data_IF_003351973256
#
_entry.id   IF_003351973256
#
_cell.length_a   1.000
_cell.length_b   1.000
_cell.length_c   1.000
_cell.angle_alpha   90.00
_cell.angle_beta   90.00
_cell.angle_gamma   90.00
#
_symmetry.space_group_name_H-M   'P 1'
#
loop_
_entity.id
_entity.type
_entity.pdbx_description
1 polymer ?
#
# COMPACT_ATOMS: atom_id res chain seq x y z
N UNK A 1 -16.04 34.12 -22.70
CA UNK A 1 -16.51 33.60 -21.52
C UNK A 1 -16.44 31.91 -21.93
N UNK A 2 -14.73 31.41 -21.62
CA UNK A 2 -14.30 29.99 -21.85
C UNK A 2 -14.74 29.24 -20.85
N UNK A 3 -15.22 27.47 -21.41
CA UNK A 3 -15.41 26.95 -20.51
C UNK A 3 -14.26 26.06 -20.23
N UNK A 4 -14.07 26.18 -18.64
CA UNK A 4 -13.30 25.02 -18.15
C UNK A 4 -13.68 24.07 -18.31
N UNK A 5 -13.39 22.81 -18.93
CA UNK A 5 -13.92 21.07 -18.73
C UNK A 5 -12.81 21.04 -17.60
N UNK A 6 -13.10 21.25 -16.38
CA UNK A 6 -12.67 20.42 -15.29
C UNK A 6 -13.82 19.24 -15.49
N UNK A 7 -12.63 17.70 -16.50
CA UNK A 7 -13.40 16.40 -15.81
C UNK A 7 -13.55 15.94 -14.71
N UNK A 8 -14.69 16.03 -13.60
CA UNK A 8 -14.67 15.73 -12.06
C UNK A 8 -14.23 14.50 -12.40
N UNK A 9 -12.71 13.85 -12.60
CA UNK A 9 -12.00 12.26 -12.47
C UNK A 9 -12.39 12.10 -10.57
N UNK A 10 -13.44 10.50 -10.36
CA UNK A 10 -13.35 9.86 -9.22
C UNK A 10 -12.13 9.35 -9.23
N UNK A 11 -11.24 9.08 -7.78
CA UNK A 11 -10.28 8.52 -7.53
C UNK A 11 -10.47 7.77 -6.33
N UNK A 12 -9.73 6.52 -6.01
CA UNK A 12 -9.72 5.51 -4.83
C UNK A 12 -8.58 5.17 -4.64
N UNK A 13 -8.44 5.69 -3.33
CA UNK A 13 -7.38 5.66 -2.63
C UNK A 13 -7.19 4.18 -2.03
N UNK A 14 -5.85 3.58 -2.21
CA UNK A 14 -5.33 2.10 -1.51
C UNK A 14 -4.67 1.89 -1.31
N UNK A 15 -4.23 0.88 -0.49
CA UNK A 15 -3.38 0.59 -0.39
C UNK A 15 -3.20 -1.24 0.03
N UNK A 16 -1.84 -1.36 -0.14
CA UNK A 16 -1.58 -2.54 -0.60
C UNK A 16 -0.17 -3.18 0.16
N UNK A 17 -0.34 -4.02 0.11
CA UNK A 17 1.06 -5.04 0.05
C UNK A 17 0.96 -5.98 -0.68
N UNK A 18 2.99 -6.42 -0.80
CA UNK A 18 3.12 -7.68 -1.40
C UNK A 18 4.28 -8.46 -0.65
N UNK A 19 4.64 -9.36 -0.39
CA UNK A 19 5.75 -10.10 -0.28
C UNK A 19 6.19 -11.53 -1.36
N UNK A 20 7.51 -11.44 -1.45
CA UNK A 20 7.38 -12.71 -2.32
C UNK A 20 6.90 -13.64 -2.09
N UNK A 21 6.54 -14.67 -3.09
CA UNK A 21 5.27 -15.75 -2.59
C UNK A 21 4.25 -15.54 -1.93
N UNK A 22 3.50 -14.05 -1.57
CA UNK A 22 2.65 -14.02 -1.00
C UNK A 22 2.17 -12.52 -1.10
N UNK A 23 0.61 -12.82 -1.20
CA UNK A 23 -0.01 -11.13 -1.59
C UNK A 23 -1.04 -11.03 0.04
N UNK A 24 -0.69 -9.98 0.02
CA UNK A 24 -1.41 -8.85 0.68
C UNK A 24 -2.50 -8.49 0.72
N UNK A 25 -2.91 -8.26 2.26
CA UNK A 25 -4.49 -7.80 2.17
C UNK A 25 -4.33 -5.94 1.30
N UNK A 26 -5.38 -5.79 0.13
CA UNK A 26 -5.58 -4.48 -0.20
C UNK A 26 -6.51 -4.11 0.32
N UNK A 27 -6.76 -2.64 0.42
CA UNK A 27 -7.63 -2.28 1.90
C UNK A 27 -7.51 -0.88 1.01
N UNK A 28 -9.27 0.11 0.85
CA UNK A 28 -9.54 1.31 0.83
C UNK A 28 -8.98 1.99 1.28
N UNK A 29 -8.63 2.83 1.17
CA UNK A 29 -7.85 4.16 2.27
C UNK A 29 -9.60 4.92 1.90
N UNK A 30 -9.99 5.47 3.28
CA UNK A 30 -10.99 6.52 3.36
C UNK A 30 -10.16 7.71 3.89
N UNK A 31 -9.70 8.64 3.02
CA UNK A 31 -9.86 9.99 3.35
C UNK A 31 -10.06 10.77 4.24
N UNK A 32 -10.89 10.28 5.56
CA UNK A 32 -11.42 10.99 6.48
C UNK A 32 -11.04 12.60 6.54
N UNK A 33 -11.37 13.31 6.75
CA UNK A 33 -10.40 14.89 6.99
C UNK A 33 -10.09 14.89 8.66
N UNK A 34 -7.94 14.87 7.65
CA UNK A 34 -7.45 14.62 9.20
C UNK A 34 -8.01 15.66 10.42
N UNK A 35 -9.26 15.09 11.12
CA UNK A 35 -9.50 15.95 12.37
C UNK A 35 -8.55 15.88 13.37
N UNK A 36 -7.35 16.75 13.76
CA UNK A 36 -6.26 16.82 14.69
C UNK A 36 -7.07 16.23 15.92
N UNK A 37 -7.69 14.94 16.17
CA UNK A 37 -8.25 14.71 17.51
C UNK A 37 -7.74 14.15 19.00
N UNK A 38 -7.47 14.89 19.97
CA UNK A 38 -6.38 14.76 21.12
C UNK A 38 -6.46 13.47 21.23
N UNK A 39 -5.23 12.80 21.65
CA UNK A 39 -5.06 11.82 22.58
C UNK A 39 -6.12 10.70 22.98
N UNK A 40 -6.10 9.60 22.13
CA UNK A 40 -6.99 8.76 22.08
C UNK A 40 -6.16 7.01 21.85
N UNK A 41 -5.82 6.59 22.81
CA UNK A 41 -4.90 5.65 23.13
C UNK A 41 -5.79 4.44 22.83
N UNK A 42 -6.01 3.87 21.26
CA UNK A 42 -6.82 2.93 21.27
C UNK A 42 -5.58 1.43 20.75
N UNK A 43 -6.29 0.91 21.98
CA UNK A 43 -5.55 -0.86 22.13
C UNK A 43 -6.59 -1.56 20.94
N UNK A 44 -6.40 -1.60 19.92
CA UNK A 44 -7.48 -2.47 18.98
C UNK A 44 -6.28 -3.41 18.46
N UNK A 45 -6.73 -3.99 18.05
CA UNK A 45 -5.95 -5.67 17.44
C UNK A 45 -5.38 -4.91 16.28
N UNK A 46 -4.14 -5.50 16.01
CA UNK A 46 -2.79 -5.19 15.22
C UNK A 46 -3.83 -4.66 13.57
N UNK A 47 -3.36 -3.37 13.28
CA UNK A 47 -3.67 -2.98 11.94
C UNK A 47 -3.49 -4.02 10.43
N UNK A 48 -4.36 -4.43 9.64
CA UNK A 48 -4.18 -5.36 8.75
C UNK A 48 -2.77 -5.47 8.00
N UNK A 49 -1.79 -4.40 8.06
CA UNK A 49 -0.55 -4.69 8.17
C UNK A 49 0.43 -5.58 8.70
N UNK A 50 0.26 -5.06 10.24
CA UNK A 50 1.01 -5.87 10.90
C UNK A 50 0.45 -7.34 11.53
N UNK A 51 -0.58 -7.64 11.09
CA UNK A 51 -1.16 -8.84 10.94
C UNK A 51 -0.93 -9.94 10.10
N UNK A 52 -0.56 -8.88 8.73
CA UNK A 52 0.08 -9.78 7.27
C UNK A 52 1.69 -9.78 7.92
N UNK A 53 2.46 -8.71 8.50
CA UNK A 53 3.86 -9.13 8.78
C UNK A 53 4.20 -10.18 9.98
N UNK A 54 3.75 -10.06 11.18
CA UNK A 54 3.60 -11.41 12.34
C UNK A 54 3.28 -13.17 11.34
N UNK A 55 2.75 -12.97 10.14
CA UNK A 55 2.52 -13.64 9.56
C UNK A 55 3.15 -14.30 8.57
N UNK A 56 4.28 -13.58 8.01
CA UNK A 56 5.54 -13.81 7.14
C UNK A 56 6.80 -13.52 7.94
N UNK A 57 6.52 -13.26 9.13
CA UNK A 57 8.02 -13.41 10.44
C UNK A 57 7.58 -14.75 10.57
N UNK A 58 6.60 -15.09 11.08
CA UNK A 58 6.64 -16.13 11.45
C UNK A 58 6.76 -17.74 10.05
N UNK A 59 6.03 -17.56 9.44
CA UNK A 59 6.44 -18.33 8.23
C UNK A 59 7.94 -18.43 7.75
N UNK A 60 8.78 -17.26 7.93
CA UNK A 60 9.92 -17.62 7.57
C UNK A 60 11.46 -17.38 8.50
N UNK A 61 10.49 -17.31 9.70
CA UNK A 61 11.40 -17.63 10.97
C UNK A 61 12.28 -16.23 10.74
N UNK A 62 12.35 -15.32 10.09
CA UNK A 62 12.86 -14.19 10.17
C UNK A 62 12.14 -12.74 10.19
N UNK A 63 13.30 -12.05 10.65
CA UNK A 63 12.49 -10.29 10.70
C UNK A 63 12.35 -9.97 9.38
N UNK A 64 11.48 -9.70 8.43
CA UNK A 64 10.68 -9.12 7.57
C UNK A 64 11.07 -7.42 6.85
N UNK A 65 11.75 -6.99 6.38
CA UNK A 65 12.43 -5.49 5.69
C UNK A 65 10.92 -5.19 4.98
N UNK A 66 10.81 -3.87 5.32
CA UNK A 66 9.20 -3.07 4.68
C UNK A 66 10.07 -2.26 3.65
N UNK A 67 9.86 -2.07 2.63
CA UNK A 67 10.10 -1.18 1.42
C UNK A 67 8.98 -0.67 1.38
N UNK A 68 9.07 0.92 1.93
CA UNK A 68 8.15 1.87 0.90
C UNK A 68 8.93 3.09 0.77
N UNK A 69 7.90 3.66 -0.27
CA UNK A 69 8.51 4.66 -0.72
C UNK A 69 8.92 5.86 0.44
N UNK A 70 10.14 6.92 0.23
CA UNK A 70 10.16 8.02 0.46
C UNK A 70 9.13 9.46 0.96
N UNK A 71 8.27 8.83 0.35
CA UNK A 71 7.38 10.55 0.69
C UNK A 71 6.31 10.48 2.05
N UNK A 72 6.44 12.10 2.60
CA UNK A 72 6.25 12.35 3.63
C UNK A 72 5.53 11.71 4.87
N UNK A 73 4.41 10.92 4.21
CA UNK A 73 2.86 10.42 4.65
C UNK A 73 4.08 8.91 4.95
N UNK A 74 5.07 8.22 5.23
CA UNK A 74 5.65 6.88 5.41
C UNK A 74 6.37 7.58 6.78
N UNK A 75 7.18 8.62 6.91
CA UNK A 75 8.12 9.22 7.88
C UNK A 75 7.49 9.71 9.11
N UNK A 76 6.51 10.19 8.94
CA UNK A 76 5.73 10.95 9.95
C UNK A 76 5.16 10.27 11.42
N UNK A 77 5.32 10.85 12.54
CA UNK A 77 4.01 9.89 13.54
C UNK A 77 2.94 9.91 13.05
N UNK A 78 2.21 10.61 12.16
CA UNK A 78 0.85 10.31 11.76
C UNK A 78 1.24 9.62 10.40
N UNK A 79 1.88 9.04 9.82
CA UNK A 79 1.90 7.82 8.99
C UNK A 79 1.62 6.46 9.93
N UNK A 80 2.25 6.70 11.20
CA UNK A 80 2.02 5.24 11.71
C UNK A 80 0.94 5.31 12.46
N UNK A 81 0.33 6.40 13.21
CA UNK A 81 -1.29 5.84 13.38
C UNK A 81 -2.17 6.05 12.12
N UNK A 82 -2.09 6.57 11.27
CA UNK A 82 -2.78 6.36 9.92
C UNK A 82 -3.17 4.83 9.17
N UNK A 83 -1.68 4.07 9.65
CA UNK A 83 -1.50 2.50 9.49
C UNK A 83 -1.99 1.67 10.66
N UNK A 84 -2.42 2.21 11.84
CA UNK A 84 -3.19 1.27 12.41
C UNK A 84 -4.64 1.82 12.22
N UNK A 85 -4.97 2.90 11.54
CA UNK A 85 -6.20 3.05 11.44
C UNK A 85 -6.96 2.78 10.39
N UNK A 86 -5.96 2.35 9.25
CA UNK A 86 -6.97 1.16 7.51
C UNK A 86 -7.89 0.74 8.40
N UNK A 87 -9.11 1.22 8.02
CA UNK A 87 -10.67 0.45 8.73
C UNK A 87 -11.22 0.46 7.16
N UNK A 88 -11.97 -0.44 6.85
CA UNK A 88 -13.03 -0.31 5.26
C UNK A 88 -14.04 -0.22 5.93
N UNK A 89 -15.05 0.67 4.67
CA UNK A 89 -16.09 0.86 4.49
C UNK A 89 -16.10 2.39 4.09
N UNK A 90 -17.56 2.99 4.16
CA UNK A 90 -17.99 2.63 3.06
C UNK A 90 -18.63 4.24 2.10
N UNK A 91 -18.99 3.85 0.75
CA UNK A 91 -20.31 5.00 0.43
C UNK A 91 -20.32 4.53 -1.63
N UNK A 92 -21.24 4.54 -1.88
CA UNK A 92 -21.98 4.12 -3.06
C UNK A 92 -21.37 4.43 -4.46
N UNK A 93 -20.66 5.29 -4.56
CA UNK A 93 -20.10 5.84 -6.04
C UNK A 93 -18.75 5.35 -6.31
N UNK A 94 -17.77 5.07 -5.82
CA UNK A 94 -16.97 4.64 -6.27
C UNK A 94 -16.68 3.06 -5.70
N UNK A 95 -17.66 2.46 -5.54
CA UNK A 95 -18.03 1.16 -4.79
C UNK A 95 -17.37 0.18 -6.26
N UNK A 96 -17.43 0.91 -7.58
CA UNK A 96 -17.75 -0.06 -8.65
C UNK A 96 -16.43 -0.02 -8.92
N UNK A 97 -15.53 1.23 -8.75
CA UNK A 97 -13.82 0.95 -9.19
C UNK A 97 -12.93 0.47 -8.13
N UNK A 98 -13.74 0.44 -7.05
CA UNK A 98 -13.34 -0.45 -5.48
C UNK A 98 -13.53 -1.87 -6.28
N UNK A 99 -14.21 -2.20 -6.54
CA UNK A 99 -14.93 -3.77 -6.85
C UNK A 99 -14.07 -4.47 -7.93
N UNK A 100 -13.96 -3.08 -8.98
CA UNK A 100 -12.81 -3.97 -9.88
C UNK A 100 -11.64 -4.02 -9.66
N UNK A 101 -10.89 -2.60 -8.92
CA UNK A 101 -9.43 -2.90 -8.29
C UNK A 101 -9.47 -4.35 -7.68
N UNK A 102 -10.20 -4.28 -6.56
CA UNK A 102 -10.45 -5.52 -5.54
C UNK A 102 -10.38 -7.13 -6.43
N UNK A 103 -11.05 -6.87 -7.27
CA UNK A 103 -11.39 -8.36 -8.01
C UNK A 103 -9.81 -8.45 -9.29
N UNK A 104 -9.62 -7.61 -9.66
CA UNK A 104 -8.18 -7.44 -10.50
C UNK A 104 -7.30 -8.09 -9.04
N UNK A 105 -7.14 -7.19 -8.05
CA UNK A 105 -5.69 -8.07 -7.30
C UNK A 105 -6.41 -9.20 -6.57
N UNK A 106 -7.52 -9.55 -6.78
CA UNK A 106 -7.80 -11.18 -6.11
C UNK A 106 -7.31 -11.60 -7.33
N UNK A 107 -7.23 -11.72 -8.72
CA UNK A 107 -6.43 -12.40 -9.67
C UNK A 107 -5.74 -12.18 -9.95
N UNK A 108 -4.68 -11.91 -9.32
CA UNK A 108 -3.38 -11.79 -9.29
C UNK A 108 -2.87 -12.90 -8.77
N UNK A 109 -1.62 -13.59 -9.60
CA UNK A 109 -1.29 -14.56 -9.06
C UNK A 109 -0.22 -14.55 -8.18
N UNK A 110 0.54 -15.57 -8.01
CA UNK A 110 1.60 -15.82 -7.03
C UNK A 110 2.61 -15.25 -7.80
N UNK A 111 3.00 -16.10 -8.61
CA UNK A 111 3.71 -15.63 -10.34
C UNK A 111 4.01 -14.43 -10.56
N UNK A 112 2.90 -13.73 -11.07
CA UNK A 112 2.89 -12.40 -11.31
C UNK A 112 3.59 -11.70 -10.04
N UNK A 113 3.33 -11.85 -8.90
CA UNK A 113 3.75 -11.20 -7.88
C UNK A 113 5.06 -11.63 -8.06
N UNK A 114 6.12 -13.05 -8.33
CA UNK A 114 6.82 -13.29 -8.42
C UNK A 114 7.67 -12.41 -9.15
N UNK A 115 7.43 -12.45 -10.09
CA UNK A 115 7.84 -11.95 -11.36
C UNK A 115 8.50 -10.19 -10.92
N UNK A 116 7.41 -9.76 -10.20
CA UNK A 116 8.51 -8.53 -9.77
C UNK A 116 8.89 -8.41 -9.03
N UNK A 117 8.81 -9.17 -7.87
CA UNK A 117 9.74 -9.24 -6.23
C UNK A 117 10.75 -10.00 -6.44
N UNK A 118 11.16 -10.83 -7.62
CA UNK A 118 12.31 -11.68 -8.11
C UNK A 118 13.48 -10.76 -8.77
N UNK A 119 13.35 -9.43 -9.13
CA UNK A 119 13.78 -8.97 -9.71
C UNK A 119 14.74 -7.60 -8.99
N UNK A 120 14.43 -7.60 -7.81
CA UNK A 120 14.85 -6.89 -6.89
C UNK A 120 16.70 -6.88 -7.07
N UNK A 121 17.09 -7.79 -7.15
CA UNK A 121 18.66 -8.42 -7.16
C UNK A 121 19.24 -7.74 -8.22
N UNK A 122 18.71 -7.55 -9.34
CA UNK A 122 18.84 -6.88 -10.58
C UNK A 122 18.68 -5.52 -11.15
N UNK A 123 17.66 -5.19 -10.09
CA UNK A 123 17.42 -3.67 -9.84
C UNK A 123 18.64 -3.21 -8.95
N UNK A 124 18.94 -3.75 -8.39
CA UNK A 124 19.75 -3.01 -7.34
C UNK A 124 21.20 -3.03 -8.06
N UNK A 125 22.00 -3.99 -8.51
CA UNK A 125 22.94 -4.46 -9.63
C UNK A 125 23.07 -3.18 -10.36
N UNK A 126 21.60 -2.77 -11.36
CA UNK A 126 21.41 -2.27 -12.36
C UNK A 126 21.70 -0.68 -11.67
N UNK A 127 21.30 -0.42 -10.23
CA UNK A 127 21.45 1.24 -9.72
C UNK A 127 22.86 0.93 -9.54
N UNK A 128 23.62 0.15 -9.00
CA UNK A 128 25.04 0.32 -8.52
C UNK A 128 25.70 0.48 -9.87
N UNK A 129 25.69 -0.68 -11.05
CA UNK A 129 26.45 0.11 -12.42
C UNK A 129 26.10 1.43 -12.61
N UNK A 130 24.84 2.11 -12.37
CA UNK A 130 24.39 3.63 -13.04
C UNK A 130 24.82 4.62 -11.99
N UNK A 131 25.79 3.92 -10.72
CA UNK A 131 26.62 5.09 -10.03
C UNK A 131 25.07 5.77 -8.93
N UNK A 132 23.83 5.16 -8.89
CA UNK A 132 22.74 5.88 -8.34
C UNK A 132 22.09 6.39 -9.60
N UNK A 133 22.23 6.49 -10.51
CA UNK A 133 21.80 6.98 -11.83
C UNK A 133 20.11 6.18 -12.24
N UNK A 134 19.46 6.83 -13.36
CA UNK A 134 18.23 6.23 -13.53
C UNK A 134 18.80 4.75 -14.48
N UNK A 135 17.65 4.05 -14.55
CA UNK A 135 17.92 2.72 -14.94
C UNK A 135 16.62 2.49 -16.06
N UNK A 136 16.93 0.98 -16.90
CA UNK A 136 15.94 0.62 -17.95
C UNK A 136 14.26 -0.02 -16.98
N UNK A 137 14.69 -0.07 -15.82
CA UNK A 137 13.64 -0.74 -14.50
C UNK A 137 12.61 0.39 -14.23
#
# INVERSE_FOLDING_TARGET
MVPSFQTGCQSVPMWGCIAHGKKGPLIWLELLPCIAGKKGRSRGRGSPQQEFLDELEAERGHKILIVEDGAPSHKGPQAREARAALVPGARRNADKLWKVAKRVWDELTVEDINKHTGQMDAWVQAIKEAEGGPTEF
#
